data_IF_908151400276
#
_entry.id   IF_908151400276
#
_cell.length_a   1.000
_cell.length_b   1.000
_cell.length_c   1.000
_cell.angle_alpha   90.00
_cell.angle_beta   90.00
_cell.angle_gamma   90.00
#
_symmetry.space_group_name_H-M   'P 1'
#
loop_
_entity.id
_entity.type
_entity.pdbx_description
1 polymer ?
#
# COMPACT_ATOMS: atom_id res chain seq x y z
N UNK A 1 7.98 12.71 -4.76
CA UNK A 1 9.08 12.25 -3.53
C UNK A 1 10.49 11.63 -4.63
N UNK A 2 11.51 11.68 -4.69
CA UNK A 2 12.25 11.25 -5.30
C UNK A 2 13.24 9.66 -5.35
N UNK A 3 13.49 9.09 -6.61
CA UNK A 3 14.24 8.15 -6.26
C UNK A 3 15.82 8.40 -5.64
N UNK A 4 16.11 9.79 -5.94
CA UNK A 4 17.28 10.06 -5.67
C UNK A 4 17.59 10.60 -4.03
N UNK A 5 16.38 10.80 -2.86
CA UNK A 5 16.62 10.25 -1.86
C UNK A 5 16.96 9.28 -1.57
N UNK A 6 16.45 8.13 -1.83
CA UNK A 6 16.70 7.05 -1.96
C UNK A 6 17.72 6.40 -1.81
N UNK A 7 18.34 6.77 -3.15
CA UNK A 7 19.38 6.15 -3.77
C UNK A 7 20.54 6.87 -2.97
N UNK A 8 20.36 8.18 -2.01
CA UNK A 8 21.20 8.73 -1.12
C UNK A 8 21.13 7.88 0.01
N UNK A 9 20.09 7.45 0.79
CA UNK A 9 20.20 6.88 1.60
C UNK A 9 20.63 5.11 1.74
N UNK A 10 20.65 4.87 0.41
CA UNK A 10 20.98 3.55 0.21
C UNK A 10 22.80 3.91 0.12
N UNK A 11 23.26 4.65 0.09
CA UNK A 11 24.79 4.82 -0.10
C UNK A 11 25.58 5.19 0.82
N UNK A 12 24.50 5.44 1.91
CA UNK A 12 24.68 5.85 3.48
C UNK A 12 24.60 4.68 4.48
N UNK A 13 23.96 3.43 4.27
CA UNK A 13 23.72 2.41 4.67
C UNK A 13 24.60 0.99 3.89
N UNK A 14 25.15 1.33 2.89
CA UNK A 14 25.65 0.02 2.40
C UNK A 14 27.19 0.54 2.09
N UNK A 15 28.32 -0.80 1.89
CA UNK A 15 29.64 -0.35 1.18
C UNK A 15 29.53 -0.04 0.35
N UNK A 16 30.07 1.10 -0.04
CA UNK A 16 30.05 1.45 -1.58
C UNK A 16 30.49 0.13 -2.11
N UNK A 17 31.74 -0.24 -1.86
CA UNK A 17 32.68 -1.18 -3.18
C UNK A 17 30.90 -2.33 -4.18
N UNK A 18 30.61 -2.72 -2.71
CA UNK A 18 29.34 -3.43 -3.18
C UNK A 18 27.81 -2.86 -3.67
N UNK A 19 27.79 -1.37 -3.71
CA UNK A 19 27.39 -0.87 -4.59
C UNK A 19 27.95 -0.58 -6.22
N UNK A 20 29.06 -0.32 -6.14
CA UNK A 20 29.80 -0.39 -7.65
C UNK A 20 29.88 -1.49 -8.28
N UNK A 21 30.04 -2.61 -6.90
CA UNK A 21 29.51 -3.76 -8.28
C UNK A 21 28.22 -4.28 -8.81
N UNK A 22 27.52 -3.49 -8.30
CA UNK A 22 26.03 -3.95 -8.55
C UNK A 22 25.26 -3.00 -9.31
N UNK A 23 25.95 -1.67 -9.44
CA UNK A 23 25.43 -0.71 -10.59
C UNK A 23 26.31 -1.13 -11.84
N UNK A 24 27.66 -1.19 -12.08
CA UNK A 24 28.28 -1.49 -13.18
C UNK A 24 28.64 -2.82 -13.83
N UNK A 25 28.32 -2.71 -14.73
CA UNK A 25 29.18 -4.30 -15.66
C UNK A 25 30.50 -4.18 -15.46
N UNK A 26 31.47 -3.70 -15.63
CA UNK A 26 32.76 -3.80 -15.46
C UNK A 26 33.19 -4.08 -14.46
N UNK A 27 33.99 -4.38 -14.14
CA UNK A 27 35.00 -5.28 -13.04
C UNK A 27 35.87 -4.00 -12.74
N UNK A 28 36.09 -2.80 -13.85
CA UNK A 28 37.23 -1.84 -13.00
C UNK A 28 36.77 -0.71 -12.70
N UNK A 29 35.19 -0.82 -12.69
CA UNK A 29 34.55 0.18 -12.01
C UNK A 29 34.96 0.93 -10.80
N UNK A 30 35.17 2.30 -10.90
CA UNK A 30 35.44 3.00 -9.14
C UNK A 30 34.26 3.97 -8.43
N UNK A 31 33.34 4.30 -9.59
CA UNK A 31 32.35 5.27 -8.92
C UNK A 31 31.09 4.10 -9.15
N UNK A 32 30.13 4.47 -8.39
CA UNK A 32 28.60 4.24 -8.27
C UNK A 32 28.05 4.61 -9.78
N UNK A 33 27.35 3.94 -9.75
CA UNK A 33 26.46 4.22 -11.73
C UNK A 33 25.32 4.89 -10.93
N UNK A 34 24.71 6.31 -10.54
CA UNK A 34 23.83 6.85 -10.25
C UNK A 34 22.95 6.48 -10.77
N UNK A 35 22.60 6.21 -11.93
CA UNK A 35 21.56 6.35 -13.18
C UNK A 35 20.66 5.28 -12.57
N UNK A 36 22.00 3.85 -12.73
CA UNK A 36 21.37 2.82 -12.44
C UNK A 36 21.08 2.49 -10.74
N UNK A 37 21.41 3.23 -9.87
CA UNK A 37 20.92 2.73 -8.70
C UNK A 37 19.35 3.53 -8.60
N UNK A 38 19.30 5.21 -8.67
CA UNK A 38 18.47 5.58 -9.06
C UNK A 38 17.07 5.12 -9.44
N UNK A 39 17.40 4.26 -10.60
CA UNK A 39 16.68 3.36 -11.91
C UNK A 39 15.61 2.29 -10.35
N UNK A 40 17.15 1.24 -9.73
CA UNK A 40 16.62 0.63 -8.75
C UNK A 40 15.41 1.24 -7.70
N UNK A 41 15.83 2.48 -7.39
CA UNK A 41 15.58 3.35 -6.04
C UNK A 41 13.81 3.27 -7.13
N UNK A 42 13.28 3.72 -7.92
CA UNK A 42 12.51 3.77 -8.66
C UNK A 42 11.22 2.83 -8.45
N UNK A 43 12.20 1.36 -9.06
CA UNK A 43 11.49 0.36 -9.14
C UNK A 43 11.26 -0.30 -7.33
N UNK A 44 11.64 -0.35 -6.67
CA UNK A 44 11.45 -0.04 -5.46
C UNK A 44 10.43 0.62 -4.66
N UNK A 45 10.38 1.90 -4.97
CA UNK A 45 9.45 2.68 -4.66
C UNK A 45 8.04 2.10 -5.31
N UNK A 46 8.12 2.06 -7.02
CA UNK A 46 6.67 1.28 -7.49
C UNK A 46 6.29 0.43 -6.73
N UNK A 47 7.08 -0.39 -7.05
CA UNK A 47 6.77 -1.87 -6.01
C UNK A 47 5.98 -2.01 -4.59
N UNK A 48 6.93 -0.98 -3.75
CA UNK A 48 6.37 -0.48 -2.28
C UNK A 48 4.97 -0.05 -2.46
N UNK A 49 4.65 1.04 -3.68
CA UNK A 49 3.43 1.60 -3.40
C UNK A 49 2.22 0.29 -4.04
N UNK A 50 2.75 0.21 -4.85
CA UNK A 50 1.76 -1.29 -5.65
C UNK A 50 1.18 -2.40 -4.88
N UNK A 51 2.09 -2.93 -3.54
CA UNK A 51 2.39 -4.04 -3.00
C UNK A 51 1.21 -3.52 -1.73
N UNK A 52 1.55 -2.12 -1.42
CA UNK A 52 0.79 -1.62 0.00
C UNK A 52 -0.25 -1.33 -0.33
N UNK A 53 -0.30 -0.41 -1.72
CA UNK A 53 -1.35 0.67 -1.42
C UNK A 53 -1.48 2.02 -0.80
N UNK A 54 -0.20 2.05 0.05
CA UNK A 54 -0.05 3.72 0.49
C UNK A 54 1.43 4.06 -0.25
N UNK A 55 1.14 5.53 -0.57
CA UNK A 55 2.20 6.58 -1.34
C UNK A 55 3.77 6.28 -0.37
N UNK A 56 4.57 5.95 -0.82
CA UNK A 56 5.51 6.59 0.12
C UNK A 56 6.29 7.40 0.80
N UNK A 57 6.91 7.76 2.13
CA UNK A 57 7.04 8.69 2.39
C UNK A 57 8.16 8.75 3.22
N UNK A 58 9.20 9.82 2.29
CA UNK A 58 10.81 9.57 2.88
C UNK A 58 11.02 10.40 4.25
N UNK A 59 9.95 10.94 4.84
CA UNK A 59 10.36 11.27 6.43
C UNK A 59 10.06 9.78 7.21
N UNK A 60 9.30 8.69 6.80
CA UNK A 60 9.39 7.62 8.10
C UNK A 60 10.39 6.91 7.12
N UNK A 61 10.87 6.49 8.51
CA UNK A 61 12.61 5.92 8.64
C UNK A 61 12.00 4.33 8.64
N UNK A 62 10.82 3.72 8.55
CA UNK A 62 10.73 2.43 8.20
C UNK A 62 10.35 2.11 6.47
N UNK A 63 9.63 3.42 6.01
CA UNK A 63 9.69 3.27 4.40
C UNK A 63 10.65 3.23 3.96
N UNK A 64 12.16 4.59 4.59
CA UNK A 64 13.61 4.47 4.24
C UNK A 64 14.14 3.14 4.36
N UNK A 65 13.72 2.20 5.50
CA UNK A 65 14.53 1.66 5.58
C UNK A 65 13.99 0.07 4.86
N UNK A 66 13.02 -0.04 4.44
CA UNK A 66 12.80 -0.95 3.47
C UNK A 66 12.56 -0.69 1.94
N UNK A 67 12.29 0.34 1.94
CA UNK A 67 12.93 0.94 0.29
C UNK A 67 14.40 0.58 0.17
N UNK A 68 15.48 1.15 0.88
CA UNK A 68 16.47 0.59 0.44
C UNK A 68 16.88 -0.76 0.57
N UNK A 69 16.37 -1.52 1.49
CA UNK A 69 16.64 -2.97 1.26
C UNK A 69 15.83 -3.46 0.01
N UNK A 70 14.91 -2.92 -0.76
CA UNK A 70 14.29 -3.46 -1.92
C UNK A 70 15.08 -2.62 -2.94
N UNK A 71 15.80 -1.65 -2.87
CA UNK A 71 17.01 -1.16 -4.05
C UNK A 71 17.97 -1.97 -4.22
N UNK A 72 18.74 -2.62 -3.00
CA UNK A 72 19.48 -3.57 -3.21
C UNK A 72 19.12 -4.88 -3.90
N UNK A 73 17.71 -5.15 -3.56
CA UNK A 73 17.55 -6.72 -4.55
C UNK A 73 17.06 -5.73 -5.92
N UNK A 74 16.76 -5.33 -6.00
CA UNK A 74 16.50 -4.32 -7.74
C UNK A 74 18.18 -4.56 -8.30
N UNK A 75 18.60 -4.01 -7.57
CA UNK A 75 20.22 -4.17 -8.33
C UNK A 75 20.87 -5.94 -7.96
N UNK A 76 20.52 -6.47 -7.64
CA UNK A 76 20.74 -7.91 -7.58
C UNK A 76 20.34 -8.89 -8.47
N UNK A 77 19.07 -8.14 -8.87
CA UNK A 77 17.93 -8.59 -10.11
C UNK A 77 18.83 -7.93 -11.07
N UNK A 78 18.74 -7.16 -11.59
CA UNK A 78 19.45 -6.65 -12.84
C UNK A 78 20.89 -7.19 -13.01
N UNK A 79 21.96 -7.57 -11.69
CA UNK A 79 23.04 -8.17 -12.56
C UNK A 79 22.48 -10.02 -12.35
N UNK A 80 21.94 -10.49 -12.53
CA UNK A 80 21.28 -11.83 -12.61
C UNK A 80 21.99 -12.51 -11.72
N UNK A 81 22.26 -11.97 -10.60
CA UNK A 81 22.85 -13.06 -9.38
C UNK A 81 22.03 -13.82 -9.15
N UNK A 82 22.37 -15.20 -9.83
CA UNK A 82 21.33 -16.40 -9.19
C UNK A 82 22.02 -17.68 -8.81
N UNK A 83 21.31 -16.30 -7.09
CA UNK A 83 22.15 -16.79 -6.01
C UNK A 83 21.08 -17.04 -4.78
N UNK A 84 21.17 -17.41 -3.65
CA UNK A 84 20.18 -17.76 -2.51
C UNK A 84 19.92 -16.36 -1.79
N UNK A 85 21.02 -15.35 -2.12
CA UNK A 85 20.80 -14.37 -1.50
C UNK A 85 20.00 -12.89 -2.41
N UNK A 86 19.93 -13.35 -3.48
CA UNK A 86 18.40 -12.69 -4.09
C UNK A 86 17.10 -13.49 -3.39
N UNK A 87 17.12 -14.57 -3.45
CA UNK A 87 15.99 -15.25 -3.06
C UNK A 87 15.24 -14.27 -1.32
N UNK A 88 16.67 -14.28 -0.54
CA UNK A 88 16.69 -13.92 1.31
C UNK A 88 16.24 -12.38 0.93
N UNK A 89 16.76 -11.60 0.26
CA UNK A 89 16.54 -10.20 -0.14
C UNK A 89 14.84 -10.08 -0.22
N UNK A 90 14.65 -10.63 -1.79
CA UNK A 90 13.21 -10.77 -2.15
C UNK A 90 12.31 -11.38 -1.14
N UNK A 91 12.57 -12.13 0.01
CA UNK A 91 11.99 -12.28 1.21
C UNK A 91 11.42 -11.57 1.97
N UNK A 92 12.75 -10.56 3.08
CA UNK A 92 12.68 -9.69 3.45
C UNK A 92 12.26 -8.62 2.69
N UNK A 93 12.42 -8.26 1.85
CA UNK A 93 11.60 -7.52 1.43
C UNK A 93 9.98 -7.11 1.25
N UNK A 94 9.53 -8.36 0.07
CA UNK A 94 7.97 -8.38 0.54
C UNK A 94 7.19 -9.26 1.85
N UNK A 95 8.27 -9.60 2.43
CA UNK A 95 7.81 -9.69 3.79
C UNK A 95 7.73 -8.58 4.74
N UNK A 96 8.22 -7.63 4.78
CA UNK A 96 8.02 -6.27 4.96
C UNK A 96 7.03 -5.73 4.21
N UNK A 97 6.70 -5.35 3.00
CA UNK A 97 5.82 -4.88 2.51
C UNK A 97 4.34 -5.44 3.03
N UNK A 98 4.52 -7.26 2.87
CA UNK A 98 2.90 -7.75 3.30
C UNK A 98 2.92 -7.06 4.82
N UNK A 99 3.82 -6.79 5.67
CA UNK A 99 3.17 -6.70 7.10
C UNK A 99 2.75 -5.29 7.25
N UNK A 100 3.36 -4.70 6.14
CA UNK A 100 2.71 -2.74 6.11
C UNK A 100 1.12 -3.35 5.65
N UNK A 101 1.01 -3.82 4.74
CA UNK A 101 -0.69 -4.12 4.10
C UNK A 101 -1.05 -4.65 5.12
N UNK A 102 -0.88 -5.70 5.99
CA UNK A 102 -1.47 -6.05 6.63
C UNK A 102 -2.07 -5.27 7.96
N UNK A 103 -1.29 -4.25 8.45
CA UNK A 103 -1.69 -3.61 9.20
C UNK A 103 -2.20 -2.56 8.76
N UNK A 104 -2.44 -1.91 7.78
CA UNK A 104 -3.11 -1.08 6.92
C UNK A 104 -5.09 -1.68 6.82
N UNK A 105 -4.79 -3.20 6.45
CA UNK A 105 -6.06 -3.61 6.50
C UNK A 105 -6.66 -3.58 8.11
N UNK A 106 -5.54 -4.28 9.00
CA UNK A 106 -6.47 -4.08 10.15
C UNK A 106 -6.56 -3.03 11.07
N UNK A 107 -6.57 -1.73 10.45
CA UNK A 107 -6.93 -0.29 10.89
C UNK A 107 -7.77 -0.15 10.27
N UNK A 108 -8.33 -0.31 8.99
CA UNK A 108 -9.45 -0.30 8.03
C UNK A 108 -10.60 -0.92 8.73
N UNK A 109 -10.88 -2.33 9.41
CA UNK A 109 -11.52 -2.87 9.73
C UNK A 109 -11.89 -2.31 11.06
N UNK A 110 -11.13 -1.80 11.66
CA UNK A 110 -11.64 -1.33 12.96
C UNK A 110 -12.44 0.39 12.71
N UNK A 111 -12.24 1.01 11.39
CA UNK A 111 -12.81 2.35 11.72
C UNK A 111 -14.36 2.27 10.94
N UNK A 112 -14.88 0.94 11.28
CA UNK A 112 -16.21 0.88 11.50
C UNK A 112 -16.88 1.62 12.03
N UNK A 113 -17.66 3.11 11.65
CA UNK A 113 -18.42 3.85 12.37
C UNK A 113 -19.51 3.63 12.05
N UNK A 114 -19.94 1.90 12.49
CA UNK A 114 -20.97 1.54 12.84
C UNK A 114 -21.86 2.28 14.77
N UNK A 115 -22.43 3.96 14.09
CA UNK A 115 -22.95 4.40 15.67
C UNK A 115 -23.63 3.10 16.33
N UNK A 116 -23.31 2.20 17.64
CA UNK A 116 -23.81 1.39 18.12
C UNK A 116 -25.33 1.83 18.34
N UNK A 117 -26.28 1.85 17.87
CA UNK A 117 -27.56 2.23 17.93
C UNK A 117 -27.78 0.76 18.97
N UNK A 118 -27.95 1.32 20.17
CA UNK A 118 -28.16 0.28 21.19
C UNK A 118 -30.17 -0.13 20.61
N UNK A 119 -30.39 -1.19 19.63
CA UNK A 119 -31.03 -2.16 19.23
C UNK A 119 -31.65 -1.50 21.14
N UNK A 120 -33.35 -0.78 20.84
CA UNK A 120 -34.04 -0.69 21.93
C UNK A 120 -33.94 -2.16 21.83
N UNK A 121 -34.22 -3.01 22.99
CA UNK A 121 -34.68 -3.85 23.81
C UNK A 121 -36.15 -3.98 23.43
N UNK A 122 -36.68 -4.87 22.54
CA UNK A 122 -38.16 -4.94 21.89
C UNK A 122 -38.42 -4.53 20.89
N UNK A 123 -37.41 -3.58 20.42
CA UNK A 123 -37.87 -3.68 18.54
C UNK A 123 -37.52 -4.62 17.58
N UNK A 124 -37.96 -5.12 16.82
CA UNK A 124 -37.70 -6.00 15.80
C UNK A 124 -36.79 -5.42 14.93
N UNK A 125 -36.12 -6.80 14.55
CA UNK A 125 -35.13 -6.76 13.52
C UNK A 125 -35.52 -6.14 12.36
N UNK A 126 -34.79 -5.29 11.58
CA UNK A 126 -34.94 -4.35 10.55
C UNK A 126 -35.45 -5.43 9.30
N UNK A 127 -35.06 -6.41 9.17
CA UNK A 127 -35.76 -7.11 7.95
C UNK A 127 -37.38 -7.58 8.49
N UNK A 128 -37.86 -7.31 9.31
CA UNK A 128 -39.27 -7.54 9.25
C UNK A 128 -40.11 -6.15 9.28
N UNK A 129 -39.53 -5.09 9.11
CA UNK A 129 -40.19 -3.44 8.77
C UNK A 129 -40.51 -3.44 7.50
N UNK A 130 -39.59 -4.15 6.09
CA UNK A 130 -39.92 -3.94 5.08
C UNK A 130 -40.49 -5.08 4.45
N UNK A 131 -41.65 -6.11 5.01
CA UNK A 131 -42.83 -6.95 5.14
C UNK A 131 -44.12 -6.06 5.45
N UNK A 132 -44.57 -5.05 5.92
CA UNK A 132 -45.49 -4.51 6.24
C UNK A 132 -45.89 -3.53 5.16
N UNK A 133 -45.27 -2.59 4.31
CA UNK A 133 -46.04 -1.53 3.40
C UNK A 133 -46.52 -2.10 2.66
N UNK A 134 -46.92 -3.24 2.16
CA UNK A 134 -47.81 -3.28 0.46
C UNK A 134 -49.14 -3.23 1.32
N UNK A 135 -49.73 -3.10 2.09
CA UNK A 135 -51.12 -3.09 2.31
C UNK A 135 -52.09 -2.02 3.39
N UNK A 136 -52.11 -0.50 2.41
CA UNK A 136 -53.11 0.54 2.71
C UNK A 136 -52.79 1.94 2.20
N UNK A 137 -52.85 1.62 0.74
CA UNK A 137 -52.71 3.38 0.35
C UNK A 137 -54.62 3.51 0.30
N UNK A 138 -54.70 3.86 1.29
CA UNK A 138 -55.76 4.79 1.57
C UNK A 138 -55.56 6.26 0.70
N UNK A 139 -56.81 6.25 -0.49
CA UNK A 139 -56.57 7.38 -0.89
C UNK A 139 -57.32 8.61 -0.32
N UNK A 140 -56.45 10.34 -0.29
CA UNK A 140 -56.87 10.77 0.37
C UNK A 140 -57.44 12.08 -0.05
N UNK A 141 -58.55 12.32 -1.01
CA UNK A 141 -59.05 14.29 -1.03
C UNK A 141 -58.33 14.50 -2.25
N UNK A 142 -59.02 14.22 -3.63
CA UNK A 142 -59.39 15.50 -4.47
C UNK A 142 -60.72 15.84 -4.66
N UNK A 143 -60.99 17.35 -4.55
CA UNK A 143 -62.09 18.28 -4.05
C UNK A 143 -62.72 18.42 -5.85
N UNK A 144 -63.92 18.58 -6.13
CA UNK A 144 -64.21 19.22 -7.44
C UNK A 144 -65.88 19.52 -6.79
N UNK A 145 -66.16 20.66 -6.29
CA UNK A 145 -67.49 21.22 -6.85
C UNK A 145 -67.98 21.30 -7.81
N UNK A 146 -69.59 20.77 -8.49
CA UNK A 146 -70.07 21.04 -9.09
C UNK A 146 -71.35 21.64 -9.15
N UNK A 147 -71.43 22.69 -9.50
CA UNK A 147 -72.93 23.56 -9.96
C UNK A 147 -73.86 22.41 -10.56
N UNK A 148 -75.31 22.46 -9.82
CA UNK A 148 -76.06 23.43 -10.33
C UNK A 148 -77.48 23.59 -9.59
#
# INVERSE_FOLDING_TARGET
MSAANIAAAVQNRFATQLLIELTNSSNSATTIDTDVLEAAASDAIGEFERVTGIAHDDNNASHVAILCRGTVYFLEFYKARDTSLIKWRSGDFYGALLGIRKAVYAEAASNSNLTVVRERSGTRPDMDSARLVFGKRRVSGIRDTIEN
#
